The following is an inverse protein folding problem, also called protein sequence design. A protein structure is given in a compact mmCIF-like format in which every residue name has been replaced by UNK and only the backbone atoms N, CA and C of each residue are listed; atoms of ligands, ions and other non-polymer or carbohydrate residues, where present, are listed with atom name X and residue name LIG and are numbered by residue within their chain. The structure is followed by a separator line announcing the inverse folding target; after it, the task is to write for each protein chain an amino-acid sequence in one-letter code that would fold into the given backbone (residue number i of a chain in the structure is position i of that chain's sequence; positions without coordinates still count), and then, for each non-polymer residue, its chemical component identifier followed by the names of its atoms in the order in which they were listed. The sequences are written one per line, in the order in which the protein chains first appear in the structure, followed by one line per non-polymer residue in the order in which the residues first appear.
data_IF_058654791853
#
_entry.id   IF_058654791853
#
_cell.length_a   1.000
_cell.length_b   1.000
_cell.length_c   1.000
_cell.angle_alpha   90.00
_cell.angle_beta   90.00
_cell.angle_gamma   90.00
#
_symmetry.space_group_name_H-M   'P 1'
#
loop_
_entity.id
_entity.type
_entity.pdbx_description
1 polymer ?
#
# COMPACT_ATOMS: atom_id res chain seq x y z
N UNK A 1 -65.15 -24.18 38.04
CA UNK A 1 -63.93 -24.51 37.54
C UNK A 1 -63.95 -24.01 35.76
N UNK A 2 -64.23 -22.93 35.74
CA UNK A 2 -63.18 -22.72 34.57
C UNK A 2 -63.24 -23.54 33.88
N UNK A 3 -63.36 -22.68 32.18
CA UNK A 3 -62.35 -21.33 31.73
C UNK A 3 -63.24 -20.81 30.91
N UNK A 4 -63.01 -19.01 31.23
CA UNK A 4 -62.78 -18.36 30.24
C UNK A 4 -61.54 -17.98 29.55
N UNK A 5 -61.14 -17.59 28.59
CA UNK A 5 -61.59 -16.32 27.38
C UNK A 5 -60.59 -16.32 26.44
N UNK A 6 -61.58 -15.49 25.60
CA UNK A 6 -61.10 -14.98 24.18
C UNK A 6 -60.07 -13.67 24.60
N UNK A 7 -59.69 -13.13 23.35
CA UNK A 7 -58.86 -12.09 22.94
C UNK A 7 -57.77 -10.86 23.46
N UNK A 8 -57.71 -9.99 22.66
CA UNK A 8 -56.37 -9.32 22.90
C UNK A 8 -54.54 -9.85 22.05
N UNK A 9 -54.55 -9.23 20.23
CA UNK A 9 -54.31 -8.39 20.28
C UNK A 9 -53.24 -7.67 20.63
N UNK A 10 -52.22 -7.09 19.80
CA UNK A 10 -51.26 -5.68 20.17
C UNK A 10 -49.51 -6.53 20.92
N UNK A 11 -48.21 -5.74 21.15
CA UNK A 11 -47.81 -5.17 19.70
C UNK A 11 -46.77 -5.49 20.32
N UNK A 12 -45.37 -4.73 19.50
CA UNK A 12 -43.94 -4.79 19.51
C UNK A 12 -43.55 -4.28 20.72
N UNK A 13 -42.78 -5.55 20.96
CA UNK A 13 -41.66 -5.41 22.44
C UNK A 13 -40.67 -5.03 21.92
N UNK A 14 -40.15 -4.04 21.60
CA UNK A 14 -38.89 -3.51 21.60
C UNK A 14 -38.32 -1.68 22.04
N UNK A 15 -38.87 -1.96 23.17
CA UNK A 15 -38.72 -0.52 24.00
C UNK A 15 -37.08 -0.80 24.63
N UNK A 16 -35.96 -0.16 23.87
CA UNK A 16 -35.10 0.38 24.46
C UNK A 16 -34.82 1.39 25.55
N UNK A 17 -34.81 1.65 26.60
CA UNK A 17 -34.68 3.17 27.13
C UNK A 17 -33.62 3.67 27.06
N UNK A 18 -33.83 5.29 27.13
CA UNK A 18 -33.06 6.48 27.18
C UNK A 18 -32.34 6.45 28.10
N UNK A 19 -30.93 6.35 27.33
CA UNK A 19 -29.87 7.73 27.68
C UNK A 19 -28.61 7.65 26.99
N UNK A 20 -28.72 9.12 26.80
CA UNK A 20 -27.50 9.93 25.95
C UNK A 20 -27.80 10.04 24.65
N UNK A 21 -28.69 10.84 24.33
CA UNK A 21 -29.07 11.75 23.62
C UNK A 21 -28.84 13.37 24.07
N UNK A 22 -27.19 13.35 23.60
CA UNK A 22 -27.19 14.93 23.84
C UNK A 22 -26.43 14.94 22.22
N UNK A 23 -27.11 15.89 21.35
CA UNK A 23 -27.25 16.29 20.09
C UNK A 23 -25.87 17.29 20.05
N UNK A 24 -25.34 16.84 19.24
CA UNK A 24 -23.84 17.45 18.55
C UNK A 24 -23.43 16.71 17.19
N UNK A 25 -23.65 16.83 16.36
CA UNK A 25 -23.08 16.42 15.20
C UNK A 25 -21.82 17.46 14.60
N UNK A 26 -20.38 17.65 15.60
CA UNK A 26 -19.78 17.56 15.26
C UNK A 26 -18.94 16.98 14.40
N UNK A 27 -19.50 17.07 13.14
CA UNK A 27 -18.53 16.58 12.15
C UNK A 27 -17.08 17.41 12.13
N UNK A 28 -16.72 17.07 12.80
CA UNK A 28 -15.22 16.71 13.49
C UNK A 28 -15.05 16.26 11.85
N UNK A 29 -14.97 16.92 10.78
CA UNK A 29 -14.02 16.68 9.36
C UNK A 29 -13.20 15.65 9.44
N UNK A 30 -13.69 14.29 9.61
CA UNK A 30 -13.23 12.90 9.25
C UNK A 30 -11.61 13.60 8.40
N UNK A 31 -10.44 14.00 9.70
CA UNK A 31 -9.27 14.51 8.89
C UNK A 31 -9.13 13.74 7.99
N UNK A 32 -8.85 14.25 6.65
CA UNK A 32 -8.37 13.74 5.22
C UNK A 32 -6.93 12.84 6.17
N UNK A 33 -7.11 11.63 6.47
CA UNK A 33 -5.54 10.93 6.39
C UNK A 33 -5.16 11.27 4.82
N UNK A 34 -4.34 11.92 4.60
CA UNK A 34 -3.89 11.84 3.52
C UNK A 34 -3.92 10.59 2.89
N UNK A 35 -4.32 9.72 2.08
CA UNK A 35 -4.96 8.49 1.82
C UNK A 35 -3.78 8.36 1.25
N UNK A 36 -3.00 7.37 2.10
CA UNK A 36 -1.68 6.77 2.14
C UNK A 36 -1.24 6.30 1.04
N UNK A 37 -0.78 6.71 -0.14
CA UNK A 37 -1.30 6.34 -1.36
C UNK A 37 -1.79 4.87 -1.84
N UNK A 38 -3.24 4.44 -1.32
CA UNK A 38 -3.41 2.62 -0.84
C UNK A 38 -3.11 2.33 -2.12
N UNK A 39 -2.33 1.61 -2.76
CA UNK A 39 -2.01 0.80 -3.73
C UNK A 39 -3.34 0.58 -3.72
N UNK A 40 -4.49 1.19 -5.37
CA UNK A 40 -5.85 0.51 -5.31
C UNK A 40 -5.58 -1.04 -6.07
N UNK A 41 -4.92 -1.58 -5.17
CA UNK A 41 -5.04 -3.04 -5.98
C UNK A 41 -5.89 -3.85 -4.76
N UNK A 42 -6.26 -4.76 -5.33
CA UNK A 42 -6.96 -6.12 -4.57
C UNK A 42 -5.89 -6.80 -3.51
N UNK A 43 -6.24 -7.10 -2.37
CA UNK A 43 -5.27 -7.23 -1.65
C UNK A 43 -4.85 -8.12 -1.55
N UNK A 44 -5.79 -9.42 -2.04
CA UNK A 44 -5.29 -10.40 -2.39
C UNK A 44 -3.82 -10.80 -3.59
N UNK A 45 -4.12 -9.85 -4.37
CA UNK A 45 -2.97 -9.74 -5.25
C UNK A 45 -1.55 -9.00 -4.88
N UNK A 46 -1.47 -8.41 -3.58
CA UNK A 46 -0.15 -7.67 -3.07
C UNK A 46 1.22 -8.55 -3.09
N UNK A 47 0.41 -10.10 -2.20
CA UNK A 47 1.68 -10.69 -2.29
C UNK A 47 2.58 -11.33 -3.02
N UNK A 48 1.85 -12.05 -4.21
CA UNK A 48 2.49 -12.15 -5.73
C UNK A 48 3.38 -10.80 -6.12
N UNK A 49 2.86 -9.63 -6.19
CA UNK A 49 3.39 -8.47 -6.41
C UNK A 49 4.17 -8.24 -5.54
N UNK A 50 4.36 -8.31 -4.35
CA UNK A 50 5.49 -8.05 -3.03
C UNK A 50 7.02 -9.77 -3.73
N UNK A 51 6.59 -10.25 -4.39
CA UNK A 51 6.97 -11.90 -4.15
C UNK A 51 7.98 -11.37 -5.35
N UNK A 52 7.44 -11.03 -6.58
CA UNK A 52 7.77 -10.77 -8.25
C UNK A 52 9.06 -9.24 -8.11
N UNK A 53 8.39 -8.37 -7.32
CA UNK A 53 9.14 -7.11 -6.97
C UNK A 53 10.40 -8.13 -6.16
N UNK A 54 10.61 -8.49 -5.00
CA UNK A 54 11.73 -9.52 -4.28
C UNK A 54 12.75 -10.72 -5.25
N UNK A 55 12.20 -11.28 -6.00
CA UNK A 55 12.62 -11.89 -7.11
C UNK A 55 13.90 -10.85 -7.74
N UNK A 56 13.01 -10.09 -8.02
CA UNK A 56 13.89 -9.11 -9.32
C UNK A 56 14.57 -8.60 -8.21
N UNK A 57 14.38 -7.45 -7.36
CA UNK A 57 15.66 -7.34 -6.21
C UNK A 57 16.58 -7.96 -5.77
N UNK A 58 16.67 -9.41 -5.74
CA UNK A 58 17.29 -10.40 -5.64
C UNK A 58 18.74 -10.54 -7.00
N UNK A 59 18.78 -9.72 -8.14
CA UNK A 59 19.01 -10.02 -9.04
C UNK A 59 19.85 -8.37 -9.05
N UNK A 60 19.45 -7.41 -8.27
CA UNK A 60 20.86 -5.97 -7.95
C UNK A 60 22.39 -6.34 -8.36
N UNK A 61 22.31 -5.30 -9.21
CA UNK A 61 23.83 -5.66 -9.24
C UNK A 61 24.54 -4.35 -8.53
N UNK A 62 23.61 -3.26 -8.70
CA UNK A 62 23.84 -1.75 -7.43
C UNK A 62 22.63 -1.29 -7.17
N UNK A 63 22.80 -0.72 -6.14
CA UNK A 63 21.65 0.34 -5.80
C UNK A 63 22.29 1.25 -5.16
N UNK A 64 21.62 2.46 -5.06
CA UNK A 64 21.99 3.81 -4.68
C UNK A 64 20.58 4.21 -4.13
N UNK A 65 20.58 4.25 -2.53
CA UNK A 65 19.28 4.85 -2.29
C UNK A 65 19.50 6.29 -1.65
N UNK A 66 19.06 7.52 -2.16
CA UNK A 66 19.34 8.72 -1.60
C UNK A 66 17.63 9.41 -0.79
N UNK A 67 18.01 10.73 -0.55
CA UNK A 67 16.43 10.98 0.46
C UNK A 67 15.38 11.38 -0.84
N UNK A 68 15.61 11.75 -1.56
CA UNK A 68 14.30 11.90 -2.83
C UNK A 68 14.23 10.83 -4.37
N UNK A 69 15.52 10.00 -3.95
CA UNK A 69 16.16 9.76 -5.32
C UNK A 69 16.24 8.37 -4.97
N UNK A 70 15.98 7.15 -5.23
CA UNK A 70 16.75 5.60 -5.28
C UNK A 70 16.92 5.16 -6.99
N UNK A 71 17.61 4.61 -7.05
CA UNK A 71 18.30 4.12 -8.18
C UNK A 71 18.41 2.53 -7.92
N UNK A 72 18.33 1.22 -8.92
CA UNK A 72 18.60 0.08 -8.74
C UNK A 72 19.29 -0.09 -10.43
N UNK A 73 20.09 -0.48 -10.51
CA UNK A 73 20.93 -1.91 -11.31
C UNK A 73 20.66 -2.84 -11.52
N UNK A 74 19.93 -3.52 -12.61
CA UNK A 74 19.89 -5.10 -12.85
C UNK A 74 20.54 -5.93 -14.44
N UNK A 75 20.99 -6.95 -14.04
CA UNK A 75 21.83 -7.37 -15.47
C UNK A 75 20.65 -6.95 -16.60
N UNK A 76 20.92 -7.01 -17.75
CA UNK A 76 20.48 -6.67 -18.67
C UNK A 76 20.20 -7.98 -19.00
N UNK A 77 19.17 -8.92 -18.94
CA UNK A 77 18.66 -10.23 -19.30
C UNK A 77 17.03 -9.58 -20.11
N UNK A 78 16.17 -10.88 -20.70
CA UNK A 78 15.27 -10.44 -21.76
C UNK A 78 13.79 -10.86 -20.54
N UNK A 79 14.24 -11.61 -19.84
CA UNK A 79 13.10 -11.99 -18.51
C UNK A 79 12.97 -10.82 -18.01
N UNK A 80 14.16 -10.14 -17.06
CA UNK A 80 14.70 -8.91 -16.06
C UNK A 80 13.55 -7.86 -16.62
N UNK A 81 14.04 -8.01 -18.18
CA UNK A 81 13.71 -6.40 -18.66
C UNK A 81 12.24 -6.36 -18.60
N UNK A 82 11.39 -7.32 -19.33
CA UNK A 82 10.03 -7.74 -19.71
C UNK A 82 9.12 -7.53 -18.04
N UNK A 83 9.99 -8.15 -16.84
CA UNK A 83 9.33 -8.38 -15.98
C UNK A 83 9.58 -6.76 -15.28
N UNK A 84 10.55 -6.03 -15.32
CA UNK A 84 10.56 -4.84 -14.52
C UNK A 84 10.00 -3.65 -15.46
N UNK A 85 9.56 -3.93 -16.84
CA UNK A 85 8.82 -3.22 -17.61
C UNK A 85 6.96 -3.33 -17.29
N UNK A 86 7.24 -4.92 -16.74
CA UNK A 86 5.07 -5.11 -16.27
C UNK A 86 4.95 -4.36 -15.19
N UNK A 87 6.05 -4.89 -13.89
CA UNK A 87 5.88 -4.22 -12.72
C UNK A 87 6.02 -2.67 -12.66
N UNK A 88 6.77 -2.05 -12.95
CA UNK A 88 7.10 -0.53 -13.42
C UNK A 88 5.56 0.70 -13.74
N UNK A 89 5.10 -1.02 -14.95
CA UNK A 89 3.90 -0.04 -15.47
C UNK A 89 2.46 -0.31 -14.40
N UNK A 90 2.50 -1.46 -13.53
CA UNK A 90 1.62 -1.34 -12.34
C UNK A 90 1.92 -0.64 -11.42
N UNK A 91 3.44 -0.06 -11.17
CA UNK A 91 3.51 0.79 -9.85
C UNK A 91 3.05 2.51 -10.37
N UNK A 92 3.55 2.86 -11.74
CA UNK A 92 2.84 3.68 -12.11
C UNK A 92 1.16 4.27 -11.76
N UNK A 93 0.35 3.13 -11.84
CA UNK A 93 -1.27 2.98 -11.57
C UNK A 93 -1.30 3.04 -9.73
N UNK A 94 -0.58 2.02 -9.50
CA UNK A 94 -0.71 2.28 -7.78
C UNK A 94 0.20 3.49 -6.97
N UNK A 95 0.93 4.09 -7.57
CA UNK A 95 1.88 4.96 -6.46
C UNK A 95 2.47 5.97 -7.83
N UNK A 96 1.14 6.67 -8.35
CA UNK A 96 1.06 7.47 -9.48
C UNK A 96 2.01 9.00 -8.77
N UNK A 97 1.97 9.30 -7.47
CA UNK A 97 3.13 9.95 -6.91
C UNK A 97 4.63 10.02 -6.96
N UNK A 98 4.71 8.71 -6.78
CA UNK A 98 6.56 8.41 -7.70
C UNK A 98 6.26 8.55 -9.08
N UNK A 99 7.86 9.20 -9.73
CA UNK A 99 8.27 9.10 -10.85
C UNK A 99 8.78 8.02 -10.99
N UNK A 100 8.74 7.33 -11.74
CA UNK A 100 9.42 5.93 -12.07
C UNK A 100 10.39 6.07 -13.52
N UNK A 101 11.30 5.97 -13.31
CA UNK A 101 12.09 5.97 -14.78
C UNK A 101 13.03 4.68 -15.05
N UNK A 102 12.91 4.18 -16.00
CA UNK A 102 13.62 2.72 -16.57
C UNK A 102 14.23 3.03 -17.80
N UNK A 103 15.77 2.84 -17.75
CA UNK A 103 17.07 2.98 -18.83
C UNK A 103 17.48 2.10 -19.06
N UNK A 104 17.98 1.48 -20.47
CA UNK A 104 18.96 0.65 -20.21
C UNK A 104 19.94 1.12 -20.34
N UNK A 105 21.32 1.06 -19.92
CA UNK A 105 22.63 1.13 -20.00
C UNK A 105 23.48 0.14 -20.73
N UNK A 106 23.54 -0.08 -21.66
CA UNK A 106 24.80 -1.09 -22.67
C UNK A 106 24.24 -2.47 -21.62
N UNK A 107 24.81 -3.14 -20.78
CA UNK A 107 24.60 -4.48 -20.55
C UNK A 107 24.06 -4.49 -19.15
N UNK A 108 23.26 -3.28 -18.32
CA UNK A 108 22.70 -2.89 -17.43
C UNK A 108 21.18 -2.32 -17.48
N UNK A 109 20.46 -2.78 -16.91
CA UNK A 109 18.63 -1.96 -16.91
C UNK A 109 18.96 -0.92 -15.36
N UNK A 110 18.46 0.05 -15.47
CA UNK A 110 18.45 1.15 -14.57
C UNK A 110 17.03 1.81 -14.29
N UNK A 111 16.75 0.88 -13.12
CA UNK A 111 15.71 1.40 -12.16
C UNK A 111 16.07 2.78 -11.39
N UNK A 112 14.90 4.14 -11.92
CA UNK A 112 15.42 5.34 -10.57
C UNK A 112 13.84 5.29 -10.53
N UNK A 113 13.50 5.84 -9.07
CA UNK A 113 12.27 6.05 -8.65
C UNK A 113 12.73 7.33 -8.21
N UNK A 114 11.97 8.52 -8.11
CA UNK A 114 11.66 9.72 -7.58
C UNK A 114 10.84 10.16 -7.14
N UNK A 115 11.05 10.58 -5.58
CA UNK A 115 9.63 11.05 -4.84
C UNK A 115 9.94 11.94 -3.63
N UNK A 116 9.14 12.35 -3.35
CA UNK A 116 9.27 12.43 -1.60
C UNK A 116 9.87 11.83 -0.58
N UNK A 117 10.91 12.36 0.52
CA UNK A 117 11.57 11.09 1.54
C UNK A 117 10.77 10.34 2.50
N UNK A 118 9.26 10.81 2.11
CA UNK A 118 8.31 9.64 3.18
C UNK A 118 8.02 8.61 1.79
N UNK A 119 7.57 9.34 1.19
CA UNK A 119 6.80 8.48 -0.56
C UNK A 119 8.22 7.33 -0.67
N UNK A 120 9.45 7.89 -0.91
CA UNK A 120 10.29 7.31 -1.52
C UNK A 120 10.75 5.72 -0.35
N UNK A 121 10.65 6.70 1.07
CA UNK A 121 10.95 5.37 2.18
C UNK A 121 9.68 4.29 2.11
N UNK A 122 8.84 4.88 2.06
CA UNK A 122 8.10 4.04 2.14
C UNK A 122 7.71 2.54 1.06
N UNK A 123 7.61 3.28 -0.32
CA UNK A 123 7.67 2.53 -1.58
C UNK A 123 9.08 1.62 -1.50
N UNK A 124 10.00 1.81 -1.33
CA UNK A 124 11.35 1.56 -1.23
C UNK A 124 11.22 0.03 0.24
N UNK A 125 10.53 0.73 1.31
CA UNK A 125 10.59 -0.33 2.26
C UNK A 125 9.36 -1.57 1.96
N UNK A 126 8.27 -0.98 1.23
CA UNK A 126 7.14 -2.10 0.32
C UNK A 126 7.68 -3.53 -0.24
N UNK A 127 8.65 -2.55 -0.94
CA UNK A 127 9.39 -3.98 -2.04
C UNK A 127 10.55 -4.86 -1.03
N UNK A 128 11.52 -3.96 0.19
CA UNK A 128 12.47 -4.50 0.18
C UNK A 128 12.37 -4.91 1.61
N UNK A 129 11.75 -5.40 2.39
CA UNK A 129 12.09 -4.82 3.97
C UNK A 129 12.95 -5.33 4.53
N UNK A 130 14.66 -5.63 3.93
CA UNK A 130 15.60 -5.65 4.63
C UNK A 130 16.50 -4.73 4.02
N UNK A 131 16.52 -3.97 3.18
CA UNK A 131 17.18 -2.79 2.49
C UNK A 131 16.95 -1.44 3.55
N UNK A 132 16.27 -1.97 4.24
CA UNK A 132 16.21 -0.61 5.80
C UNK A 132 17.58 -1.35 6.43
N UNK A 133 17.57 -1.93 6.41
CA UNK A 133 18.59 -2.40 7.41
C UNK A 133 20.27 -1.62 7.44
N UNK A 134 20.76 -1.95 6.17
CA UNK A 134 21.94 -1.59 5.96
C UNK A 134 23.27 -0.64 6.55
N UNK A 135 22.84 0.30 6.56
CA UNK A 135 23.31 1.68 7.33
C UNK A 135 22.75 2.18 8.71
N UNK A 136 22.84 1.70 9.99
CA UNK A 136 23.48 2.48 11.05
C UNK A 136 23.95 1.41 12.09
N UNK A 137 24.86 1.04 11.68
CA UNK A 137 26.61 0.63 12.52
C UNK A 137 27.52 1.22 11.48
N UNK A 138 27.83 2.67 12.12
CA UNK A 138 29.30 3.17 12.24
C UNK A 138 29.42 4.09 12.83
N UNK A 139 29.11 4.03 14.16
CA UNK A 139 29.91 4.91 15.56
C UNK A 139 31.46 4.70 15.80
#
# INVERSE_FOLDING_TARGET
MDMDKNVEEMTEGQSCAVDGSCCGADTRVAAEQPAAAACTLDPSAMPERVARWRALFGEVTAQDTGSTVATFCFPKTAETALELEELVKLERVCCAHVAWSFEERGAELVLTLEADAASLKAVVAGFMPEASQAREEGV
#
